data_IF_459851935065
#
_entry.id   IF_459851935065
#
_cell.length_a   1.000
_cell.length_b   1.000
_cell.length_c   1.000
_cell.angle_alpha   90.00
_cell.angle_beta   90.00
_cell.angle_gamma   90.00
#
_symmetry.space_group_name_H-M   'P 1'
#
loop_
_entity.id
_entity.type
_entity.pdbx_description
1 polymer ?
2 non-polymer ?
3 water ?
#
# COMPACT_ATOMS: atom_id res chain seq x y z
N UNK A 21 2.39 -17.55 -8.93
CA UNK A 21 2.32 -16.14 -8.51
C UNK A 21 1.55 -15.26 -9.49
N UNK A 22 1.19 -14.06 -9.05
CA UNK A 22 0.46 -13.12 -9.89
C UNK A 22 1.43 -12.19 -10.60
N UNK A 23 0.97 -11.58 -11.68
CA UNK A 23 1.79 -10.61 -12.41
C UNK A 23 1.99 -9.34 -11.60
N UNK A 24 3.17 -8.73 -11.74
CA UNK A 24 3.50 -7.47 -11.10
C UNK A 24 4.10 -6.56 -12.17
N UNK A 25 3.61 -5.31 -12.29
CA UNK A 25 2.54 -4.65 -11.52
C UNK A 25 1.16 -5.26 -11.71
N UNK A 26 0.38 -5.20 -10.65
CA UNK A 26 -0.93 -5.81 -10.60
C UNK A 26 -1.95 -4.75 -10.28
N UNK A 27 -3.06 -4.77 -10.99
CA UNK A 27 -4.17 -3.86 -10.72
C UNK A 27 -5.35 -4.62 -10.16
N UNK A 28 -5.74 -4.27 -8.94
CA UNK A 28 -6.90 -4.86 -8.30
C UNK A 28 -8.03 -3.83 -8.28
N UNK A 29 -9.07 -4.07 -9.09
CA UNK A 29 -10.24 -3.19 -9.05
C UNK A 29 -10.88 -3.22 -7.68
N UNK A 30 -11.37 -2.07 -7.22
CA UNK A 30 -12.09 -1.97 -5.97
C UNK A 30 -13.48 -1.45 -6.31
N UNK A 31 -14.42 -2.37 -6.60
CA UNK A 31 -15.70 -1.95 -7.18
C UNK A 31 -16.49 -1.02 -6.26
N UNK A 32 -16.85 0.15 -6.79
CA UNK A 32 -17.60 1.13 -6.04
C UNK A 32 -16.74 1.88 -5.03
N UNK A 33 -15.43 1.73 -5.15
CA UNK A 33 -14.51 2.46 -4.30
C UNK A 33 -14.34 1.80 -2.95
N UNK A 34 -13.71 2.51 -2.02
CA UNK A 34 -13.51 1.94 -0.70
C UNK A 34 -14.52 2.52 0.27
N UNK A 35 -14.67 1.86 1.41
CA UNK A 35 -15.68 2.23 2.37
C UNK A 35 -15.15 1.78 3.71
N UNK A 36 -15.48 2.51 4.78
CA UNK A 36 -15.04 2.02 6.08
C UNK A 36 -15.50 0.58 6.32
N UNK A 37 -14.60 -0.20 6.92
CA UNK A 37 -14.74 -1.63 7.25
C UNK A 37 -14.24 -2.53 6.13
N UNK A 38 -13.85 -1.93 5.00
CA UNK A 38 -13.26 -2.73 3.94
C UNK A 38 -11.82 -3.07 4.29
N UNK A 39 -11.47 -4.34 4.12
CA UNK A 39 -10.14 -4.84 4.45
C UNK A 39 -9.47 -5.38 3.20
N UNK A 40 -8.30 -4.85 2.86
CA UNK A 40 -7.59 -5.32 1.68
C UNK A 40 -6.36 -6.06 2.16
N UNK A 41 -6.15 -7.26 1.64
CA UNK A 41 -5.04 -8.11 2.08
C UNK A 41 -4.13 -8.43 0.90
N UNK A 42 -2.85 -8.14 1.07
CA UNK A 42 -1.85 -8.46 0.07
C UNK A 42 -0.86 -9.46 0.64
N UNK A 43 -0.73 -10.61 -0.01
CA UNK A 43 0.26 -11.62 0.38
C UNK A 43 1.36 -11.69 -0.68
N UNK A 44 2.61 -11.72 -0.24
CA UNK A 44 3.70 -11.76 -1.20
C UNK A 44 4.98 -12.17 -0.51
N UNK A 45 6.05 -12.27 -1.30
CA UNK A 45 7.38 -12.50 -0.77
C UNK A 45 8.27 -11.41 -1.33
N UNK A 46 9.06 -10.79 -0.47
CA UNK A 46 10.00 -9.76 -0.93
C UNK A 46 11.14 -10.42 -1.70
N UNK A 47 11.48 -9.87 -2.86
CA UNK A 47 12.61 -10.40 -3.61
C UNK A 47 13.91 -10.19 -2.85
N UNK A 48 14.89 -11.07 -3.07
CA UNK A 48 16.19 -10.81 -2.47
C UNK A 48 16.78 -9.54 -3.09
N UNK A 49 17.47 -8.74 -2.28
CA UNK A 49 18.05 -7.48 -2.76
C UNK A 49 17.00 -6.52 -3.31
N UNK A 50 15.80 -6.59 -2.76
CA UNK A 50 14.74 -5.67 -3.13
C UNK A 50 15.15 -4.24 -2.87
N UNK A 51 14.65 -3.34 -3.72
CA UNK A 51 14.88 -1.91 -3.53
C UNK A 51 13.63 -1.19 -3.05
N UNK A 52 12.47 -1.61 -3.55
CA UNK A 52 11.25 -0.89 -3.22
C UNK A 52 9.99 -1.70 -3.51
N UNK A 53 8.93 -1.37 -2.78
CA UNK A 53 7.59 -1.91 -2.99
C UNK A 53 6.64 -0.72 -3.01
N UNK A 54 5.53 -0.80 -3.74
CA UNK A 54 4.53 0.26 -3.65
C UNK A 54 3.11 -0.26 -3.78
N UNK A 55 2.23 0.24 -2.92
CA UNK A 55 0.80 0.07 -3.05
C UNK A 55 0.23 1.44 -3.38
N UNK A 56 -0.63 1.51 -4.39
CA UNK A 56 -1.21 2.77 -4.83
C UNK A 56 -2.73 2.68 -4.92
N UNK A 57 -3.42 3.26 -3.93
CA UNK A 57 -4.87 3.38 -4.00
C UNK A 57 -5.19 4.57 -4.89
N UNK A 58 -5.83 4.30 -6.03
CA UNK A 58 -6.00 5.33 -7.05
C UNK A 58 -7.43 5.84 -7.21
N UNK A 59 -7.55 7.15 -7.43
CA UNK A 59 -8.81 7.79 -7.82
C UNK A 59 -8.56 8.42 -9.18
N UNK A 60 -8.92 7.71 -10.25
CA UNK A 60 -8.52 8.12 -11.59
C UNK A 60 -7.00 8.24 -11.66
N UNK A 61 -6.51 9.37 -12.17
CA UNK A 61 -5.07 9.60 -12.21
C UNK A 61 -4.46 9.97 -10.86
N UNK A 62 -5.30 10.32 -9.89
CA UNK A 62 -4.78 10.68 -8.57
C UNK A 62 -4.41 9.43 -7.77
N UNK A 63 -3.39 9.55 -6.92
CA UNK A 63 -3.09 8.49 -5.97
C UNK A 63 -3.53 8.95 -4.58
N UNK A 64 -4.63 8.38 -4.09
CA UNK A 64 -5.12 8.75 -2.78
C UNK A 64 -4.17 8.37 -1.66
N UNK A 65 -3.58 7.18 -1.78
CA UNK A 65 -2.70 6.66 -0.75
C UNK A 65 -1.64 5.82 -1.43
N UNK A 66 -0.40 6.32 -1.35
CA UNK A 66 0.81 5.70 -1.86
C UNK A 66 1.55 5.18 -0.65
N UNK A 67 1.76 3.87 -0.59
CA UNK A 67 2.45 3.20 0.52
C UNK A 67 3.71 2.58 -0.07
N UNK A 68 4.87 3.11 0.31
CA UNK A 68 6.11 2.86 -0.44
C UNK A 68 7.30 2.50 0.44
N UNK A 69 7.43 1.21 0.81
CA UNK A 69 8.63 0.72 1.48
C UNK A 69 9.86 0.89 0.60
N UNK A 70 10.87 1.56 1.15
CA UNK A 70 12.15 1.75 0.46
C UNK A 70 13.24 1.03 1.24
N UNK A 71 13.94 0.12 0.58
CA UNK A 71 14.93 -0.71 1.27
C UNK A 71 16.30 -0.07 1.33
N UNK A 72 16.54 0.93 0.49
CA UNK A 72 17.85 1.54 0.45
C UNK A 72 17.77 3.00 0.08
N UNK A 73 17.20 3.80 0.98
CA UNK A 73 17.22 5.23 0.82
C UNK A 73 18.34 5.79 1.69
N UNK A 74 19.43 6.19 1.05
CA UNK A 74 20.63 6.62 1.78
C UNK A 74 21.06 5.55 2.78
N UNK A 75 20.99 4.30 2.33
CA UNK A 75 21.36 3.13 3.13
C UNK A 75 20.53 3.00 4.41
N UNK A 76 19.32 3.57 4.38
CA UNK A 76 18.35 3.38 5.45
C UNK A 76 17.11 2.69 4.89
N UNK A 77 16.33 2.05 5.76
CA UNK A 77 15.05 1.50 5.34
C UNK A 77 13.95 2.38 5.89
N UNK A 78 12.99 2.74 5.05
CA UNK A 78 11.94 3.65 5.48
C UNK A 78 10.68 3.40 4.66
N UNK A 79 9.52 3.61 5.27
CA UNK A 79 8.29 3.58 4.51
C UNK A 79 7.84 5.02 4.25
N UNK A 80 7.64 5.35 2.98
CA UNK A 80 7.17 6.66 2.58
C UNK A 80 5.71 6.57 2.15
N UNK A 81 4.87 7.42 2.73
CA UNK A 81 3.46 7.50 2.34
C UNK A 81 3.15 8.88 1.81
N UNK A 82 2.29 8.94 0.79
CA UNK A 82 1.96 10.23 0.20
C UNK A 82 0.71 10.14 -0.66
N UNK A 83 0.31 11.29 -1.19
CA UNK A 83 -0.85 11.43 -2.05
C UNK A 83 -0.41 12.20 -3.29
N UNK A 84 -0.88 11.78 -4.46
CA UNK A 84 -0.57 12.49 -5.70
C UNK A 84 -1.84 13.09 -6.27
N UNK A 85 -1.85 14.40 -6.43
CA UNK A 85 -3.01 15.11 -6.96
C UNK A 85 -2.60 15.92 -8.17
N UNK A 86 -3.35 15.77 -9.26
CA UNK A 86 -3.05 16.51 -10.49
C UNK A 86 -1.58 16.36 -10.88
N UNK A 87 -1.09 15.12 -10.75
CA UNK A 87 0.27 14.71 -11.09
C UNK A 87 1.38 15.28 -10.19
N UNK A 88 0.99 15.87 -9.06
CA UNK A 88 1.95 16.40 -8.09
C UNK A 88 1.91 15.66 -6.76
N UNK A 89 3.08 15.26 -6.25
CA UNK A 89 3.14 14.65 -4.92
C UNK A 89 3.02 15.70 -3.82
N UNK A 90 2.38 15.32 -2.72
CA UNK A 90 2.19 16.21 -1.59
C UNK A 90 3.29 16.03 -0.56
N UNK A 91 2.97 16.34 0.69
CA UNK A 91 3.93 16.20 1.76
C UNK A 91 4.01 14.75 2.19
N UNK A 92 5.24 14.24 2.29
CA UNK A 92 5.44 12.85 2.67
C UNK A 92 5.21 12.62 4.15
N UNK A 93 4.70 11.44 4.47
CA UNK A 93 4.67 10.96 5.84
C UNK A 93 5.57 9.76 5.89
N UNK A 94 6.54 9.79 6.79
CA UNK A 94 7.54 8.73 6.84
C UNK A 94 7.45 7.90 8.10
N UNK A 95 7.62 6.60 7.94
CA UNK A 95 7.59 5.66 9.05
C UNK A 95 8.89 4.88 9.03
N UNK A 96 9.70 5.04 10.08
CA UNK A 96 11.00 4.39 10.15
C UNK A 96 10.90 2.94 10.63
N UNK A 97 9.80 2.58 11.26
CA UNK A 97 9.54 1.19 11.59
C UNK A 97 9.35 0.40 10.30
N UNK A 98 10.15 -0.64 10.11
CA UNK A 98 10.25 -1.28 8.81
C UNK A 98 10.18 -2.79 8.93
N UNK A 99 8.98 -3.35 8.73
CA UNK A 99 8.74 -4.76 9.03
C UNK A 99 9.05 -5.71 7.88
N UNK A 100 9.44 -5.17 6.72
CA UNK A 100 9.71 -6.00 5.56
C UNK A 100 11.14 -6.47 5.59
N UNK A 101 11.36 -7.67 5.06
CA UNK A 101 12.68 -8.29 5.06
C UNK A 101 12.91 -8.94 3.70
N UNK A 102 14.00 -8.58 3.04
CA UNK A 102 14.29 -9.15 1.73
C UNK A 102 14.27 -10.68 1.78
N UNK A 103 13.64 -11.29 0.79
CA UNK A 103 13.57 -12.73 0.70
C UNK A 103 12.47 -13.40 1.50
N UNK A 104 11.74 -12.64 2.31
CA UNK A 104 10.78 -13.25 3.22
C UNK A 104 9.33 -12.92 2.90
N UNK A 105 8.43 -13.85 3.22
CA UNK A 105 7.00 -13.67 2.98
C UNK A 105 6.40 -12.64 3.92
N UNK A 106 5.44 -11.88 3.40
CA UNK A 106 4.79 -10.84 4.18
C UNK A 106 3.30 -10.88 3.95
N UNK A 107 2.58 -10.23 4.86
CA UNK A 107 1.17 -9.93 4.69
C UNK A 107 0.96 -8.47 5.00
N UNK A 108 0.38 -7.73 4.05
CA UNK A 108 -0.06 -6.37 4.29
C UNK A 108 -1.57 -6.36 4.37
N UNK A 109 -2.10 -5.82 5.46
CA UNK A 109 -3.55 -5.62 5.55
C UNK A 109 -3.83 -4.14 5.65
N UNK A 110 -4.76 -3.66 4.83
CA UNK A 110 -5.14 -2.27 4.87
C UNK A 110 -6.61 -2.23 5.22
N UNK A 111 -6.90 -1.69 6.39
CA UNK A 111 -8.28 -1.53 6.84
C UNK A 111 -8.71 -0.10 6.60
N UNK A 112 -9.79 0.08 5.86
CA UNK A 112 -10.33 1.41 5.65
C UNK A 112 -11.17 1.81 6.85
N UNK A 113 -10.81 2.93 7.47
CA UNK A 113 -11.53 3.46 8.61
C UNK A 113 -12.10 4.81 8.19
N UNK A 114 -13.03 5.37 8.99
CA UNK A 114 -13.67 6.60 8.53
C UNK A 114 -12.69 7.74 8.23
N UNK A 115 -11.59 7.84 8.98
CA UNK A 115 -10.72 9.00 8.80
C UNK A 115 -9.31 8.64 8.36
N UNK A 116 -9.02 7.35 8.24
CA UNK A 116 -7.69 6.95 7.78
C UNK A 116 -7.68 5.56 7.20
N UNK A 117 -6.63 5.27 6.45
CA UNK A 117 -6.24 3.90 6.17
C UNK A 117 -5.41 3.38 7.34
N UNK A 118 -5.76 2.21 7.86
CA UNK A 118 -4.98 1.58 8.92
C UNK A 118 -4.19 0.41 8.34
N UNK A 119 -2.87 0.43 8.47
CA UNK A 119 -2.04 -0.61 7.87
C UNK A 119 -1.38 -1.49 8.91
N UNK A 120 -1.53 -2.80 8.75
CA UNK A 120 -0.82 -3.78 9.57
C UNK A 120 0.03 -4.70 8.68
N UNK A 121 1.22 -5.05 9.14
CA UNK A 121 2.07 -5.96 8.38
C UNK A 121 2.40 -7.15 9.27
N UNK A 122 2.15 -8.35 8.76
CA UNK A 122 2.36 -9.59 9.52
C UNK A 122 1.67 -9.54 10.87
N UNK A 123 0.46 -9.00 10.86
CA UNK A 123 -0.45 -8.94 12.01
C UNK A 123 -0.03 -7.95 13.09
N UNK A 124 0.93 -7.08 12.77
CA UNK A 124 1.32 -6.03 13.70
C UNK A 124 0.97 -4.67 13.11
N UNK A 125 0.25 -3.86 13.88
CA UNK A 125 -0.07 -2.50 13.44
C UNK A 125 1.19 -1.73 13.07
N UNK A 126 1.15 -1.08 11.92
CA UNK A 126 2.30 -0.34 11.42
C UNK A 126 2.07 1.16 11.38
N UNK A 127 1.01 1.60 10.70
CA UNK A 127 0.78 3.03 10.57
C UNK A 127 -0.67 3.35 10.24
N UNK A 128 -1.02 4.61 10.39
CA UNK A 128 -2.30 5.11 9.90
C UNK A 128 -2.02 6.27 8.96
N UNK A 129 -2.87 6.43 7.94
CA UNK A 129 -2.70 7.50 6.97
C UNK A 129 -4.02 8.23 6.82
N UNK A 130 -4.07 9.47 7.30
CA UNK A 130 -5.29 10.27 7.27
C UNK A 130 -5.79 10.49 5.83
N UNK A 131 -7.10 10.40 5.61
CA UNK A 131 -7.64 10.59 4.26
C UNK A 131 -7.44 12.01 3.77
N UNK A 132 -6.65 12.16 2.70
CA UNK A 132 -6.49 13.45 2.04
C UNK A 132 -7.47 13.54 0.88
N UNK A 133 -7.61 12.43 0.17
CA UNK A 133 -8.66 12.26 -0.83
C UNK A 133 -9.90 11.78 -0.10
N UNK A 134 -10.95 12.59 -0.10
CA UNK A 134 -12.08 12.34 0.80
C UNK A 134 -13.26 11.69 0.10
N UNK A 135 -13.21 11.62 -1.23
CA UNK A 135 -14.23 10.90 -1.99
C UNK A 135 -13.90 9.41 -2.04
N UNK A 136 -14.15 8.72 -0.93
CA UNK A 136 -13.69 7.35 -0.76
C UNK A 136 -14.28 6.42 -1.81
N UNK A 137 -15.54 6.62 -2.17
CA UNK A 137 -16.18 5.77 -3.17
C UNK A 137 -15.59 5.94 -4.58
N UNK A 138 -14.68 6.89 -4.75
CA UNK A 138 -14.06 7.10 -6.06
C UNK A 138 -12.65 6.52 -6.12
N UNK A 139 -12.20 5.98 -4.99
CA UNK A 139 -10.89 5.34 -4.92
C UNK A 139 -11.11 3.88 -5.32
N UNK A 140 -11.05 3.62 -6.62
CA UNK A 140 -11.60 2.37 -7.14
C UNK A 140 -10.59 1.42 -7.77
N UNK A 141 -9.30 1.64 -7.53
CA UNK A 141 -8.28 0.73 -8.03
C UNK A 141 -7.15 0.69 -7.03
N UNK A 142 -6.58 -0.50 -6.83
CA UNK A 142 -5.33 -0.63 -6.10
C UNK A 142 -4.25 -1.18 -7.02
N UNK A 143 -3.17 -0.42 -7.20
CA UNK A 143 -2.03 -0.89 -7.96
C UNK A 143 -0.97 -1.44 -7.02
N UNK A 144 -0.38 -2.57 -7.38
CA UNK A 144 0.68 -3.19 -6.58
C UNK A 144 1.93 -3.35 -7.45
N UNK A 145 3.04 -2.77 -7.03
CA UNK A 145 4.25 -2.80 -7.84
C UNK A 145 5.50 -2.99 -7.00
N UNK A 146 6.62 -3.18 -7.67
CA UNK A 146 7.89 -3.24 -6.98
C UNK A 146 8.46 -4.62 -6.87
N UNK A 147 9.41 -4.76 -5.95
CA UNK A 147 10.28 -5.92 -5.92
C UNK A 147 9.73 -7.06 -5.07
N UNK A 148 8.59 -7.60 -5.49
CA UNK A 148 7.96 -8.70 -4.79
C UNK A 148 7.51 -9.80 -5.72
N UNK A 149 7.41 -11.00 -5.17
CA UNK A 149 6.62 -12.05 -5.78
C UNK A 149 5.24 -11.94 -5.17
N UNK A 150 4.24 -11.68 -6.00
CA UNK A 150 2.89 -11.48 -5.48
C UNK A 150 2.09 -12.78 -5.42
N UNK A 151 1.59 -13.10 -4.24
CA UNK A 151 0.88 -14.35 -4.02
C UNK A 151 -0.64 -14.21 -4.08
N UNK A 152 -1.16 -13.15 -3.47
CA UNK A 152 -2.59 -12.91 -3.50
C UNK A 152 -2.91 -11.46 -3.17
N UNK A 153 -3.99 -10.98 -3.78
CA UNK A 153 -4.50 -9.64 -3.54
C UNK A 153 -6.01 -9.77 -3.49
N UNK A 154 -6.61 -9.44 -2.36
CA UNK A 154 -8.05 -9.61 -2.22
C UNK A 154 -8.63 -8.60 -1.24
N UNK A 155 -9.95 -8.59 -1.13
CA UNK A 155 -10.60 -7.70 -0.18
C UNK A 155 -11.84 -8.38 0.41
N UNK A 156 -12.25 -7.90 1.57
CA UNK A 156 -13.47 -8.37 2.19
C UNK A 156 -14.00 -7.29 3.13
N UNK A 157 -15.16 -7.51 3.73
CA UNK A 157 -15.70 -6.58 4.72
C UNK A 157 -15.62 -7.21 6.10
N UNK A 158 -15.16 -6.45 7.08
CA UNK A 158 -15.17 -6.96 8.45
C UNK A 158 -16.10 -6.13 9.33
X LIG B 1 10.99 10.38 -4.47
X LIG B 1 9.22 8.82 -5.86
X LIG B 1 7.75 8.50 -6.11
X LIG B 1 7.15 9.89 -4.14
X LIG B 1 6.37 9.98 -2.83
X LIG B 1 7.84 1.47 -6.41
X LIG B 1 9.35 10.11 -5.05
X LIG B 1 10.93 11.92 -3.62
X LIG B 1 8.54 10.07 -3.87
X LIG B 1 11.42 12.94 -4.49
X LIG B 1 11.22 14.23 -3.92
X LIG B 1 11.59 15.30 -4.94
X LIG B 1 6.54 11.27 -2.24
X LIG B 1 10.65 15.25 -6.02
X LIG B 1 6.95 8.54 -4.82
X LIG B 1 12.06 14.36 -2.65
X LIG B 1 7.38 7.48 -3.95
X LIG B 1 13.45 14.20 -3.00
X LIG B 1 11.64 13.28 -1.66
X LIG B 1 12.44 13.29 -0.47
X LIG B 1 11.73 11.91 -2.32
X LIG B 1 9.89 8.96 -7.12
X LIG B 1 11.15 10.97 -1.40
X LIG B 1 7.57 7.16 -6.74
X LIG B 1 6.95 7.19 -7.99
X LIG B 1 6.88 5.85 -8.39
X LIG B 1 7.43 5.08 -7.42
X LIG B 1 7.87 5.90 -6.38
X LIG B 1 7.53 3.60 -7.49
X LIG B 1 7.75 2.86 -6.34
X LIG B 1 7.70 0.82 -7.62
X LIG B 1 7.46 1.56 -8.79
X LIG B 1 7.38 2.94 -8.71
X LIG B 1 8.07 0.75 -5.30
#
# INVERSE_FOLDING_TARGET
GSSHHHHHHSSGLVPRGSHMPLIVPYNLPLPGGVVPRMLITILGTVKPNANRIALDFQRGNDVAFHFNPRFNENNRRVIVCNTKLDNNWGREERQSVFPFESGKPFKIQVLVEPDHFKVAVNDAHLLQYNHRVKKLNEISKLGISGDIDLTSASYTMI
TGZ S1 C2 C3 C5 C6 C14 C1 C1' O5 O5' C5' C6' O6 O6' C4 C4' O4 O4' C3' O3' C2' O2 O2' N7 N8 N9 C10 C11 C12 C13 C15 C16 C17 F18
#
